data_IF_762721833759
#
_entry.id   IF_762721833759
#
_cell.length_a   1.000
_cell.length_b   1.000
_cell.length_c   1.000
_cell.angle_alpha   90.00
_cell.angle_beta   90.00
_cell.angle_gamma   90.00
#
_symmetry.space_group_name_H-M   'P 1'
#
loop_
_entity.id
_entity.type
_entity.pdbx_description
1 polymer ?
#
# COMPACT_ATOMS: atom_id res chain seq x y z
N UNK A 1 0.90 5.35 -3.94
CA UNK A 1 2.53 4.41 -4.06
C UNK A 1 3.35 5.67 -4.89
N UNK A 2 3.18 6.02 -6.20
CA UNK A 2 4.33 6.87 -6.47
C UNK A 2 4.55 7.93 -6.06
N UNK A 3 3.46 8.91 -6.14
CA UNK A 3 3.74 10.11 -5.69
C UNK A 3 4.07 10.25 -4.34
N UNK A 4 4.39 8.96 -3.55
CA UNK A 4 4.90 9.57 -2.34
C UNK A 4 6.10 9.25 -1.98
N UNK A 5 6.51 8.04 -3.01
CA UNK A 5 7.75 7.59 -3.55
C UNK A 5 8.61 9.30 -3.79
N UNK A 6 8.09 9.64 -4.38
CA UNK A 6 8.64 11.04 -5.43
C UNK A 6 8.80 12.16 -4.50
N UNK A 7 7.98 12.09 -3.29
CA UNK A 7 7.85 13.48 -2.43
C UNK A 7 8.98 13.16 -1.02
N UNK A 8 8.71 11.69 -0.73
CA UNK A 8 9.69 11.27 0.58
C UNK A 8 11.19 11.58 -0.69
N UNK A 9 11.66 11.13 -1.40
CA UNK A 9 13.04 10.97 -2.15
C UNK A 9 13.43 12.81 -2.33
N UNK A 10 12.17 13.65 -2.65
CA UNK A 10 12.75 15.11 -2.74
C UNK A 10 12.69 15.46 -1.42
N UNK A 11 12.57 15.22 -0.41
CA UNK A 11 12.66 15.42 0.96
C UNK A 11 14.05 15.20 1.72
N UNK A 12 14.49 14.44 1.15
CA UNK A 12 15.82 13.61 1.06
C UNK A 12 15.91 12.34 1.90
N UNK A 13 14.60 11.57 1.77
CA UNK A 13 14.81 10.19 2.07
C UNK A 13 15.10 9.50 1.24
N UNK A 14 16.33 8.20 1.59
CA UNK A 14 16.38 6.96 0.72
C UNK A 14 15.18 6.36 0.67
N UNK A 15 14.66 5.89 -0.83
CA UNK A 15 13.46 5.22 -1.25
C UNK A 15 13.62 4.17 -2.32
N UNK A 16 12.92 3.50 -1.95
CA UNK A 16 12.81 2.02 -3.27
C UNK A 16 11.51 1.64 -3.41
N UNK A 17 11.35 1.67 -4.68
CA UNK A 17 9.56 1.05 -5.08
C UNK A 17 9.55 -0.09 -5.19
N UNK A 18 8.87 -1.01 -4.90
CA UNK A 18 8.61 -2.45 -5.22
C UNK A 18 7.04 -2.48 -5.83
N UNK A 19 7.12 -2.85 -7.45
CA UNK A 19 6.22 -2.71 -7.92
C UNK A 19 5.81 -4.79 -8.05
N UNK A 20 4.50 -4.79 -7.28
CA UNK A 20 4.13 -6.33 -6.73
C UNK A 20 3.20 -6.88 -7.85
N UNK A 21 2.18 -5.70 -8.58
CA UNK A 21 1.02 -6.20 -9.17
C UNK A 21 1.64 -5.53 -11.11
N UNK A 22 0.61 -5.73 -11.74
CA UNK A 22 0.44 -5.90 -13.19
C UNK A 22 1.00 -4.84 -13.84
N UNK A 23 1.92 -4.22 -14.78
CA UNK A 23 2.30 -2.99 -14.84
C UNK A 23 1.53 -2.46 -16.03
N UNK A 24 1.51 -3.22 -16.59
CA UNK A 24 0.02 -3.31 -17.84
C UNK A 24 -1.08 -3.19 -17.10
N UNK A 25 -1.48 -3.45 -15.73
CA UNK A 25 -3.07 -3.22 -14.91
C UNK A 25 -2.82 -2.10 -14.39
N UNK A 26 -2.22 -1.28 -14.53
CA UNK A 26 -1.78 0.47 -14.04
C UNK A 26 -2.79 1.60 -14.59
N UNK A 27 -3.77 2.06 -13.96
CA UNK A 27 -4.25 3.09 -14.46
C UNK A 27 -3.66 4.05 -14.80
N UNK A 28 -4.52 4.99 -16.06
CA UNK A 28 -3.89 6.32 -16.35
C UNK A 28 -2.42 7.36 -15.35
N UNK A 29 -3.45 7.53 -14.03
CA UNK A 29 -3.08 8.47 -13.21
C UNK A 29 -1.45 7.64 -13.01
N UNK A 30 -1.31 6.18 -12.12
CA UNK A 30 -0.73 5.73 -11.68
C UNK A 30 0.59 5.47 -12.71
N UNK A 31 0.47 5.61 -14.54
CA UNK A 31 1.37 5.43 -15.21
C UNK A 31 1.98 6.47 -15.27
N UNK A 32 1.35 7.81 -15.30
CA UNK A 32 1.87 9.21 -15.13
C UNK A 32 2.88 9.09 -14.09
N UNK A 33 2.33 8.95 -12.82
CA UNK A 33 3.27 9.51 -11.83
C UNK A 33 4.47 8.10 -11.49
N UNK A 34 4.59 6.88 -12.19
CA UNK A 34 4.98 6.29 -12.21
C UNK A 34 6.69 6.39 -13.35
N UNK A 35 6.02 6.89 -14.24
CA UNK A 35 6.92 7.33 -15.64
C UNK A 35 8.05 8.31 -14.86
N UNK A 36 7.38 9.52 -13.95
CA UNK A 36 8.45 10.53 -13.24
C UNK A 36 9.45 10.07 -12.62
N UNK A 37 8.85 8.57 -12.02
CA UNK A 37 10.18 7.94 -11.09
C UNK A 37 11.44 7.53 -11.89
N UNK A 38 11.21 7.54 -13.11
CA UNK A 38 12.41 7.35 -14.02
C UNK A 38 13.28 8.66 -14.30
N UNK A 39 12.56 10.02 -13.98
CA UNK A 39 13.81 10.64 -14.15
C UNK A 39 14.30 11.29 -12.37
N UNK A 40 14.22 10.35 -11.48
CA UNK A 40 14.78 10.52 -10.31
C UNK A 40 15.59 8.71 -10.20
N UNK A 41 16.24 9.62 -9.27
CA UNK A 41 17.34 8.44 -8.44
C UNK A 41 16.85 7.46 -7.65
N UNK A 42 15.47 6.90 -7.54
CA UNK A 42 14.68 5.97 -7.46
C UNK A 42 14.73 4.59 -7.56
N UNK A 43 15.17 3.80 -6.90
CA UNK A 43 15.46 2.59 -7.53
C UNK A 43 14.03 1.67 -7.66
N UNK A 44 13.47 1.74 -8.71
CA UNK A 44 12.02 0.76 -8.82
C UNK A 44 12.61 -1.12 -9.31
N UNK A 45 12.08 -1.65 -8.64
CA UNK A 45 12.23 -3.13 -8.65
C UNK A 45 10.48 -3.59 -8.46
N UNK A 46 10.74 -4.58 -9.88
CA UNK A 46 9.15 -5.59 -9.69
C UNK A 46 10.10 -6.62 -9.35
N UNK A 47 8.48 -6.69 -8.77
CA UNK A 47 8.91 -8.45 -7.46
C UNK A 47 7.78 -9.16 -7.56
N UNK A 48 7.77 -9.94 -8.73
CA UNK A 48 6.10 -11.01 -9.33
C UNK A 48 6.89 -12.27 -9.77
N UNK A 49 6.22 -13.22 -9.45
CA UNK A 49 6.24 -15.18 -10.14
C UNK A 49 8.06 -15.20 -9.07
N UNK A 50 8.81 -15.84 -9.68
CA UNK A 50 10.24 -16.24 -8.97
C UNK A 50 10.91 -15.00 -8.24
N UNK A 51 10.47 -13.62 -8.45
CA UNK A 51 11.64 -12.64 -8.05
C UNK A 51 11.11 -11.96 -6.44
N UNK A 52 9.57 -12.42 -6.84
CA UNK A 52 9.14 -12.17 -5.56
C UNK A 52 9.30 -12.95 -3.59
N UNK A 53 10.20 -13.80 -4.12
CA UNK A 53 10.90 -15.09 -3.12
C UNK A 53 12.30 -13.46 -2.42
N UNK A 54 12.78 -13.11 -3.10
CA UNK A 54 13.60 -12.19 -3.09
C UNK A 54 13.29 -10.71 -1.96
N UNK A 55 11.63 -10.56 -2.18
CA UNK A 55 11.28 -9.46 -1.33
C UNK A 55 11.64 -9.22 0.09
N UNK A 56 11.46 -10.41 0.63
CA UNK A 56 10.97 -10.84 2.61
C UNK A 56 12.97 -10.36 2.91
N UNK A 57 13.39 -10.59 2.19
CA UNK A 57 15.13 -10.11 2.40
C UNK A 57 15.38 -8.70 2.33
N UNK A 58 15.10 -7.94 1.28
CA UNK A 58 15.19 -6.28 1.00
C UNK A 58 14.27 -5.82 1.68
N UNK A 59 12.90 -6.30 2.12
CA UNK A 59 11.84 -5.45 3.27
C UNK A 59 12.36 -5.10 4.46
N UNK A 60 13.89 -6.40 5.26
CA UNK A 60 14.38 -5.90 5.78
C UNK A 60 14.97 -4.45 6.35
N UNK A 61 15.94 -4.51 4.94
CA UNK A 61 17.04 -3.35 4.83
C UNK A 61 15.89 -1.74 4.85
N UNK A 62 14.44 -1.66 5.50
CA UNK A 62 14.11 -0.44 5.40
C UNK A 62 13.42 0.04 6.90
N UNK A 63 13.41 1.15 7.15
CA UNK A 63 12.73 1.45 8.72
C UNK A 63 11.67 1.64 8.70
N UNK A 64 10.91 1.83 7.48
CA UNK A 64 9.30 1.87 7.35
C UNK A 64 9.11 1.31 5.72
N UNK A 65 7.63 0.50 5.89
CA UNK A 65 6.87 0.49 4.53
C UNK A 65 5.95 0.71 4.44
N UNK A 66 5.71 1.14 3.27
CA UNK A 66 3.99 1.97 2.86
C UNK A 66 3.47 1.08 2.06
N UNK A 67 2.26 0.85 2.56
CA UNK A 67 1.60 0.39 1.77
C UNK A 67 0.59 1.02 0.54
N UNK A 68 0.52 0.68 -0.82
CA UNK A 68 0.18 1.15 -1.29
C UNK A 68 -0.30 0.24 -2.53
N UNK A 69 -0.18 -1.01 -2.23
CA UNK A 69 -0.37 -1.95 -3.28
C UNK A 69 -2.43 -2.02 -4.19
N UNK A 70 -2.90 -1.97 -2.88
CA UNK A 70 -4.58 -2.07 -3.07
C UNK A 70 -4.97 -1.08 -2.36
N UNK A 71 -6.52 -0.88 -2.45
CA UNK A 71 -7.23 0.09 -1.70
C UNK A 71 -8.70 -0.58 -1.81
N UNK A 72 -9.98 0.89 -2.00
CA UNK A 72 -10.92 0.47 -2.10
C UNK A 72 -11.76 -0.72 -3.49
N UNK A 73 -10.47 -0.30 -4.37
CA UNK A 73 -10.58 -1.41 -5.40
C UNK A 73 -10.28 -2.97 -5.47
N UNK A 74 -9.94 -3.12 -4.17
CA UNK A 74 -10.06 -4.88 -3.94
C UNK A 74 -10.76 -5.52 -3.50
N UNK A 75 -11.33 -6.53 -4.02
CA UNK A 75 -12.60 -7.01 -3.16
C UNK A 75 -12.72 -8.90 -3.14
N UNK A 76 -12.77 -9.15 -1.81
CA UNK A 76 -12.71 -10.91 -1.58
C UNK A 76 -11.01 -11.33 -1.11
N UNK A 77 -10.59 -12.39 -1.38
CA UNK A 77 -9.54 -13.22 -0.90
C UNK A 77 -8.53 -12.30 -1.91
N UNK A 78 -7.02 -12.15 -1.63
CA UNK A 78 -5.74 -12.05 -2.12
C UNK A 78 -5.14 -13.32 -2.75
N UNK A 79 -4.79 -13.35 -4.06
CA UNK A 79 -4.18 -14.50 -4.56
C UNK A 79 -3.15 -14.22 -5.25
N UNK A 80 -2.07 -15.38 -5.64
CA UNK A 80 -0.82 -15.40 -6.05
C UNK A 80 -0.01 -14.22 -5.72
N UNK A 81 0.71 -14.02 -6.65
CA UNK A 81 1.30 -12.42 -5.96
C UNK A 81 1.45 -11.72 -4.81
N UNK A 82 0.34 -11.64 -5.05
CA UNK A 82 -0.42 -10.11 -4.25
C UNK A 82 -0.64 -10.96 -2.69
N UNK A 83 -1.47 -11.90 -2.75
CA UNK A 83 -1.26 -12.98 -1.15
C UNK A 83 0.35 -12.91 -0.61
N UNK A 84 1.09 -13.47 -1.36
CA UNK A 84 2.61 -13.53 -0.92
C UNK A 84 3.00 -12.24 -0.95
N UNK A 85 2.69 -11.55 -1.46
CA UNK A 85 3.53 -10.44 -1.55
C UNK A 85 3.27 -9.75 0.53
N UNK A 86 2.22 -9.52 0.18
CA UNK A 86 1.08 -9.35 1.84
C UNK A 86 1.98 -9.92 2.65
N UNK A 87 1.97 -11.57 2.71
CA UNK A 87 2.40 -12.10 3.34
C UNK A 87 3.56 -12.26 4.09
N UNK A 88 4.91 -11.11 2.95
CA UNK A 88 6.57 -11.21 3.76
C UNK A 88 6.03 -9.30 3.96
N UNK A 89 5.24 -8.77 3.59
CA UNK A 89 5.39 -7.15 3.91
C UNK A 89 5.33 -7.78 5.26
N UNK A 90 4.16 -8.69 5.84
CA UNK A 90 3.94 -8.73 7.40
C UNK A 90 4.98 -9.33 7.87
N UNK A 91 5.74 -10.27 7.10
CA UNK A 91 6.38 -10.74 8.02
C UNK A 91 8.01 -10.31 8.19
N UNK A 92 8.04 -9.34 7.52
CA UNK A 92 9.43 -8.07 7.27
C UNK A 92 9.55 -7.21 8.90
N UNK A 93 9.15 -7.47 9.85
CA UNK A 93 8.87 -7.25 11.14
C UNK A 93 9.16 -5.54 11.29
N UNK A 94 8.91 -4.85 9.97
CA UNK A 94 8.70 -3.23 9.77
C UNK A 94 7.14 -2.58 9.84
N UNK A 95 7.71 -1.44 10.30
CA UNK A 95 6.47 -0.64 10.64
C UNK A 95 5.70 -0.54 9.50
N UNK A 96 4.45 -0.51 8.97
CA UNK A 96 3.79 -0.40 7.75
C UNK A 96 2.70 0.75 7.85
N UNK A 97 2.81 1.61 6.77
CA UNK A 97 1.59 2.33 7.04
C UNK A 97 1.16 2.19 5.83
N UNK A 98 -0.13 2.26 5.75
CA UNK A 98 -1.20 2.03 4.71
C UNK A 98 -1.83 3.38 3.74
N UNK A 99 -1.97 3.12 3.00
CA UNK A 99 -2.60 4.29 1.87
C UNK A 99 -4.27 3.87 1.50
N UNK A 100 -4.92 4.94 1.90
CA UNK A 100 -6.45 4.46 1.43
C UNK A 100 -7.37 3.39 2.62
N UNK A 101 -6.52 1.87 2.25
CA UNK A 101 -6.99 0.72 2.88
C UNK A 101 -5.83 0.19 2.65
N UNK A 102 -5.23 -0.62 4.16
CA UNK A 102 -4.42 -1.99 3.94
C UNK A 102 -4.94 -2.81 3.06
N UNK A 103 -3.86 -3.10 2.65
CA UNK A 103 -4.41 -4.14 1.24
C UNK A 103 -4.41 -5.54 1.75
N UNK A 104 -6.13 -5.86 1.53
CA UNK A 104 -6.43 -7.26 1.85
C UNK A 104 -7.82 -6.90 2.68
N UNK A 105 -7.95 -5.91 3.10
CA UNK A 105 -8.88 -5.73 3.92
C UNK A 105 -10.46 -5.15 3.06
N UNK A 106 -11.17 -5.62 3.40
CA UNK A 106 -12.64 -5.23 2.63
C UNK A 106 -13.05 -3.45 3.46
N UNK A 107 -13.26 -2.61 2.81
CA UNK A 107 -13.41 -1.39 2.96
C UNK A 107 -14.93 -1.15 3.42
N UNK A 108 -15.77 -2.50 2.79
CA UNK A 108 -17.51 -1.88 3.68
C UNK A 108 -17.38 -2.71 4.68
N UNK A 109 -17.15 -4.08 4.54
CA UNK A 109 -17.33 -4.62 5.74
C UNK A 109 -16.30 -4.61 7.01
N UNK A 110 -15.11 -4.68 6.65
CA UNK A 110 -13.94 -4.54 7.57
C UNK A 110 -13.57 -5.94 7.70
N UNK A 111 -14.06 -6.68 7.19
CA UNK A 111 -13.40 -8.82 6.74
C UNK A 111 -12.04 -8.68 6.20
N UNK A 112 -11.34 -9.47 7.02
CA UNK A 112 -10.11 -9.36 6.23
C UNK A 112 -9.90 -11.22 5.65
N UNK A 113 -10.56 -11.28 4.62
CA UNK A 113 -10.95 -12.70 4.08
C UNK A 113 -9.53 -13.57 3.45
N UNK A 114 -8.54 -13.28 4.07
CA UNK A 114 -7.32 -13.88 3.35
C UNK A 114 -5.81 -12.83 4.10
N UNK A 115 -4.95 -13.09 3.60
CA UNK A 115 -3.10 -12.21 3.88
C UNK A 115 -3.85 -10.72 3.30
N UNK A 116 -3.60 -9.95 4.65
CA UNK A 116 -4.13 -9.10 4.98
C UNK A 116 -2.99 -7.86 5.16
N UNK A 117 -2.45 -6.63 4.59
CA UNK A 117 -1.72 -5.97 5.74
C UNK A 117 -1.65 -5.64 6.74
N UNK A 118 -1.18 -5.49 8.18
CA UNK A 118 -1.12 -5.09 9.25
C UNK A 118 -0.34 -3.96 9.58
N UNK A 119 -0.65 -2.72 9.66
CA UNK A 119 -0.61 -1.36 9.45
C UNK A 119 -0.60 -0.95 10.76
N UNK A 120 0.27 -0.05 11.29
CA UNK A 120 0.35 0.52 12.22
C UNK A 120 -0.40 2.23 12.61
N UNK A 121 -0.29 2.24 11.03
CA UNK A 121 -1.46 3.40 11.14
C UNK A 121 -1.54 3.71 9.18
N UNK A 122 -3.37 4.00 9.06
CA UNK A 122 -3.78 4.21 7.85
C UNK A 122 -4.23 5.34 7.33
N UNK A 123 -3.90 6.49 6.29
CA UNK A 123 -4.15 7.43 6.01
C UNK A 123 -5.19 7.29 4.85
N UNK A 124 -6.50 7.50 5.01
CA UNK A 124 -7.52 7.22 3.74
C UNK A 124 -8.00 8.63 3.67
N UNK A 125 -8.86 8.94 2.57
CA UNK A 125 -8.65 10.55 1.66
C UNK A 125 -10.41 10.58 2.11
N UNK A 126 -11.03 11.83 1.68
CA UNK A 126 -12.30 12.36 1.83
C UNK A 126 -13.15 12.05 3.31
N UNK A 127 -12.97 10.58 3.46
CA UNK A 127 -14.09 10.07 4.33
C UNK A 127 -13.43 8.93 4.84
N UNK A 128 -13.56 8.61 6.37
CA UNK A 128 -13.18 7.10 7.18
C UNK A 128 -14.06 6.08 6.45
N UNK A 129 -14.04 4.86 5.82
CA UNK A 129 -14.29 3.68 5.85
C UNK A 129 -14.98 3.14 6.61
N UNK A 130 -16.20 2.68 6.23
CA UNK A 130 -17.10 1.90 7.68
C UNK A 130 -16.35 0.91 7.84
N UNK A 131 -15.95 0.17 6.82
CA UNK A 131 -14.83 -1.00 6.99
C UNK A 131 -13.97 -1.25 8.59
N UNK A 132 -13.70 -0.03 8.66
CA UNK A 132 -12.54 0.52 9.99
C UNK A 132 -13.38 0.59 11.01
N UNK A 133 -14.30 0.41 11.55
CA UNK A 133 -15.35 0.76 12.68
C UNK A 133 -15.85 -0.62 13.08
N UNK A 134 -15.69 -1.75 11.68
CA UNK A 134 -16.06 -3.13 12.27
C UNK A 134 -15.32 -3.69 13.27
N UNK A 135 -15.74 -4.84 14.22
CA UNK A 135 -15.09 -5.67 15.47
C UNK A 135 -13.70 -6.28 14.36
N UNK A 136 -12.64 -6.21 14.79
CA UNK A 136 -11.28 -6.76 14.17
C UNK A 136 -10.59 -6.00 13.49
N UNK A 137 -11.17 -5.29 12.58
CA UNK A 137 -10.62 -4.19 12.22
C UNK A 137 -9.30 -3.24 12.26
N UNK A 138 -9.19 -3.01 13.84
CA UNK A 138 -8.21 -2.42 14.59
C UNK A 138 -7.25 -3.21 14.26
N UNK A 139 -7.17 -4.60 13.98
CA UNK A 139 -5.83 -5.27 14.03
C UNK A 139 -5.05 -5.32 13.09
N UNK A 140 -5.64 -4.22 11.74
CA UNK A 140 -5.21 -4.44 10.34
C UNK A 140 -4.65 -2.84 10.02
N UNK A 141 -5.75 -1.89 10.30
CA UNK A 141 -5.76 -0.28 10.21
C UNK A 141 -4.82 0.38 11.18
N UNK A 142 -4.55 0.42 12.13
CA UNK A 142 -3.73 0.50 13.38
C UNK A 142 -4.81 2.21 13.66
N UNK A 143 -3.58 3.42 13.89
CA UNK A 143 -4.38 4.38 13.45
C UNK A 143 -4.67 5.19 11.90
N UNK A 144 -5.94 5.34 12.50
CA UNK A 144 -6.67 5.63 10.91
C UNK A 144 -6.68 7.39 11.36
N UNK A 145 -6.20 8.17 10.27
CA UNK A 145 -6.02 9.47 9.89
C UNK A 145 -6.66 9.86 8.77
N UNK A 146 -7.92 10.88 8.45
CA UNK A 146 -8.23 10.97 7.28
C UNK A 146 -8.08 12.37 6.85
N UNK A 147 -7.24 12.38 5.65
CA UNK A 147 -7.16 13.60 5.12
C UNK A 147 -7.49 13.95 4.15
N UNK A 148 -7.45 15.59 4.58
CA UNK A 148 -8.48 16.52 3.22
C UNK A 148 -7.18 16.52 1.84
N UNK A 149 -8.32 15.92 1.03
CA UNK A 149 -7.69 16.27 -0.37
C UNK A 149 -8.42 16.85 -1.23
N UNK A 150 -8.58 18.69 -0.65
CA UNK A 150 -9.40 19.27 -1.18
C UNK A 150 -11.10 18.82 -2.11
N UNK A 151 -11.49 17.89 -1.89
CA UNK A 151 -12.95 17.58 -2.34
C UNK A 151 -13.87 18.75 -1.33
N UNK A 152 -15.02 19.32 -1.97
CA UNK A 152 -16.07 20.27 -1.48
C UNK A 152 -16.87 19.53 0.00
N UNK A 153 -17.05 20.12 0.99
CA UNK A 153 -17.76 19.56 1.97
C UNK A 153 -19.22 19.19 1.31
N UNK A 154 -20.01 18.13 1.65
CA UNK A 154 -20.90 17.94 1.13
C UNK A 154 -22.30 19.03 1.73
N UNK A 155 -22.96 19.33 0.26
CA UNK A 155 -24.23 20.25 0.48
C UNK A 155 -25.09 20.16 1.36
#
# INVERSE_FOLDING_TARGET
GFVIARHLHIRGATVAVFVVADPERMTADAAVNFAVLAHLDIEVRHRRGEGLSALAGELGAFDLLVDAVGGTGIRGPLRGDLAAAVAQINAAGRAVVAVDIPTGLDCDTGQAPGPTVKAVMTVTFVARKVGFDAPGAGDYTGNVVVADIGVPPPF
#
